data_IF_995386141095
#
_entry.id   IF_995386141095
#
_cell.length_a   1.000
_cell.length_b   1.000
_cell.length_c   1.000
_cell.angle_alpha   90.00
_cell.angle_beta   90.00
_cell.angle_gamma   90.00
#
_symmetry.space_group_name_H-M   'P 1'
#
loop_
_entity.id
_entity.type
_entity.pdbx_description
1 polymer ?
#
# COMPACT_ATOMS: atom_id res chain seq x y z
N UNK A 1 1.03 -4.68 15.75
CA UNK A 1 0.52 -3.22 15.39
C UNK A 1 -0.93 -4.26 14.94
N UNK A 2 -2.14 -2.94 14.94
CA UNK A 2 -3.70 -4.03 14.53
C UNK A 2 -3.48 -3.57 13.13
N UNK A 3 -4.21 -3.97 12.36
CA UNK A 3 -4.70 -3.83 10.95
C UNK A 3 -5.75 -2.47 11.17
N UNK A 4 -6.36 -1.89 11.66
CA UNK A 4 -7.07 -0.51 12.38
C UNK A 4 -6.10 0.47 12.41
N UNK A 5 -5.03 0.20 13.09
CA UNK A 5 -4.06 1.32 13.32
C UNK A 5 -3.17 1.11 12.25
N UNK A 6 -2.99 0.24 11.44
CA UNK A 6 -2.49 0.21 10.09
C UNK A 6 -3.21 1.31 9.40
N UNK A 7 -4.21 0.91 8.99
CA UNK A 7 -5.30 1.58 8.05
C UNK A 7 -5.15 2.97 8.57
N UNK A 8 -5.64 3.53 9.52
CA UNK A 8 -5.93 5.02 9.84
C UNK A 8 -4.59 5.93 9.78
N UNK A 9 -3.07 4.71 10.05
CA UNK A 9 -1.84 6.19 9.90
C UNK A 9 -1.72 6.01 8.03
N UNK A 10 -1.81 5.12 7.32
CA UNK A 10 -1.78 4.87 6.02
C UNK A 10 -2.60 6.01 5.22
N UNK A 11 -3.67 5.85 5.41
CA UNK A 11 -4.57 7.04 4.83
C UNK A 11 -4.82 8.62 5.41
N UNK A 12 -4.00 8.71 6.44
CA UNK A 12 -3.01 9.57 6.81
C UNK A 12 -2.37 10.59 5.95
N UNK A 13 -1.00 9.53 5.51
CA UNK A 13 0.04 9.62 4.62
C UNK A 13 -0.30 9.68 3.68
N UNK A 14 -1.66 8.92 2.71
CA UNK A 14 -2.01 9.07 1.56
C UNK A 14 -2.42 10.52 1.36
N UNK A 15 -3.04 11.08 1.99
CA UNK A 15 -3.85 12.10 2.27
C UNK A 15 -2.64 13.32 2.02
N UNK A 16 -1.26 13.21 2.21
CA UNK A 16 -0.73 14.00 2.17
C UNK A 16 0.38 14.01 0.55
N UNK A 17 0.14 12.45 0.77
CA UNK A 17 1.18 12.59 -0.97
C UNK A 17 -0.20 12.84 -1.82
N UNK A 18 -1.17 12.90 -2.07
CA UNK A 18 -1.76 12.76 -2.60
C UNK A 18 -2.28 14.59 -3.17
N UNK A 19 -1.72 15.51 -1.74
CA UNK A 19 -1.53 16.74 -2.16
C UNK A 19 -0.22 17.35 -2.62
N UNK A 20 0.50 16.01 -2.28
CA UNK A 20 2.02 16.45 -3.49
C UNK A 20 1.84 16.10 -4.72
N UNK A 21 1.58 15.33 -5.41
CA UNK A 21 1.43 14.40 -6.49
C UNK A 21 0.28 14.10 -6.29
N UNK A 22 -0.91 14.79 -7.38
CA UNK A 22 -2.27 14.56 -7.86
C UNK A 22 -2.37 13.27 -8.79
N UNK A 23 -1.19 12.90 -9.49
CA UNK A 23 -1.67 12.42 -10.49
C UNK A 23 -1.00 11.03 -10.68
N UNK A 24 0.05 10.95 -9.33
CA UNK A 24 0.29 9.52 -9.21
C UNK A 24 -0.74 7.96 -8.79
N UNK A 25 -0.50 6.66 -8.85
CA UNK A 25 -1.61 5.71 -8.93
C UNK A 25 -1.32 5.36 -7.39
N UNK A 26 -1.56 6.21 -6.79
CA UNK A 26 -1.56 6.59 -5.33
C UNK A 26 -2.69 4.66 -4.87
N UNK A 27 -4.35 5.22 -5.33
CA UNK A 27 -4.62 4.02 -5.15
C UNK A 27 -4.45 2.65 -5.29
N UNK A 28 -3.76 2.26 -6.24
CA UNK A 28 -2.95 1.27 -6.42
C UNK A 28 -2.16 0.50 -5.26
N UNK A 29 -1.10 1.64 -5.41
CA UNK A 29 0.07 1.35 -4.84
C UNK A 29 -0.31 1.01 -3.09
N UNK A 30 -1.24 1.78 -2.73
CA UNK A 30 -2.02 1.64 -1.47
C UNK A 30 -2.79 0.44 -1.10
N UNK A 31 -3.71 -0.08 -2.34
CA UNK A 31 -3.70 -1.45 -1.88
C UNK A 31 -3.24 -2.93 -2.53
N UNK A 32 -1.96 -2.67 -2.78
CA UNK A 32 -0.43 -3.43 -2.95
C UNK A 32 0.17 -3.51 -1.80
N UNK A 33 0.69 -1.97 -0.87
CA UNK A 33 0.86 -2.42 0.59
C UNK A 33 0.12 -2.86 1.29
N UNK A 34 -1.19 -2.70 1.06
CA UNK A 34 -1.93 -3.22 2.26
C UNK A 34 -1.98 -4.73 2.73
N UNK A 35 -2.20 -5.33 1.21
CA UNK A 35 -1.73 -7.05 0.62
C UNK A 35 -0.85 -7.94 1.27
N UNK A 36 0.48 -6.52 0.89
CA UNK A 36 1.74 -6.68 1.94
C UNK A 36 1.62 -6.91 3.55
N UNK A 37 1.40 -6.20 4.26
CA UNK A 37 1.32 -5.29 5.55
C UNK A 37 0.38 -6.20 6.00
N UNK A 38 -0.80 -6.49 6.01
CA UNK A 38 -1.95 -7.53 6.32
C UNK A 38 -1.58 -9.22 5.87
N UNK A 39 -0.68 -9.24 4.94
CA UNK A 39 -0.63 -10.77 4.92
C UNK A 39 -0.20 -11.04 6.52
N UNK A 40 -0.92 -12.79 6.47
CA UNK A 40 -0.18 -13.51 7.55
C UNK A 40 1.18 -13.55 7.29
N UNK A 41 1.74 -14.16 5.81
CA UNK A 41 3.15 -14.31 5.83
C UNK A 41 3.51 -13.55 5.12
N UNK A 42 5.11 -13.38 5.71
CA UNK A 42 5.64 -12.04 5.01
C UNK A 42 6.76 -12.59 3.32
N UNK A 43 5.94 -11.80 2.68
CA UNK A 43 6.77 -12.16 1.13
C UNK A 43 8.52 -12.01 1.21
N UNK A 44 9.13 -12.43 0.49
CA UNK A 44 10.15 -12.48 0.87
C UNK A 44 10.81 -11.05 -0.15
N UNK A 45 10.03 -10.97 -1.30
CA UNK A 45 10.04 -10.17 -2.16
C UNK A 45 9.39 -9.54 -2.76
N UNK A 46 8.89 -8.23 -1.87
CA UNK A 46 7.49 -7.43 -2.80
C UNK A 46 7.14 -7.16 -4.12
N UNK A 47 8.10 -7.23 -5.04
CA UNK A 47 8.54 -7.15 -6.42
C UNK A 47 7.56 -8.74 -7.04
N UNK A 48 7.15 -9.52 -6.21
CA UNK A 48 6.63 -11.01 -6.94
C UNK A 48 5.27 -10.22 -7.11
N UNK A 49 3.92 -10.06 -5.61
CA UNK A 49 3.03 -9.47 -5.70
C UNK A 49 2.77 -8.33 -6.79
N UNK A 50 3.87 -7.43 -6.67
CA UNK A 50 4.11 -6.24 -7.64
C UNK A 50 3.65 -6.53 -9.34
N UNK A 51 4.31 -6.96 -9.23
CA UNK A 51 4.82 -7.70 -11.03
C UNK A 51 3.19 -8.21 -11.34
N UNK A 52 2.22 -9.08 -10.63
CA UNK A 52 0.79 -9.49 -11.27
C UNK A 52 0.35 -7.85 -11.90
N UNK A 53 0.67 -7.36 -11.19
CA UNK A 53 -0.43 -5.97 -11.36
C UNK A 53 0.33 -5.00 -12.48
N UNK A 54 1.12 -5.37 -13.19
CA UNK A 54 1.87 -4.77 -14.16
C UNK A 54 1.25 -5.12 -15.74
N UNK A 55 1.06 -6.71 -15.81
CA UNK A 55 0.08 -7.23 -16.49
C UNK A 55 -1.04 -6.36 -17.65
#
# INVERSE_FOLDING_TARGET
MTAERYTAIRDEELTTLRSSLPDHPWTDAAALLDELVLANDFAEFLTIAAYDRLR
#
